data_IF_404647260227
#
_entry.id   IF_404647260227
#
_cell.length_a   1.000
_cell.length_b   1.000
_cell.length_c   1.000
_cell.angle_alpha   90.00
_cell.angle_beta   90.00
_cell.angle_gamma   90.00
#
_symmetry.space_group_name_H-M   'P 1'
#
loop_
_entity.id
_entity.type
_entity.pdbx_description
1 polymer ?
#
# COMPACT_ATOMS: atom_id res chain seq x y z
N UNK A 1 13.26 8.00 11.28
CA UNK A 1 12.62 7.68 9.93
C UNK A 1 12.63 6.37 9.27
N UNK A 2 11.65 5.84 8.95
CA UNK A 2 11.41 4.96 8.37
C UNK A 2 10.98 4.72 6.74
N UNK A 3 11.17 4.34 6.02
CA UNK A 3 10.85 3.73 4.65
C UNK A 3 10.75 2.74 4.16
N UNK A 4 9.99 2.93 2.95
CA UNK A 4 9.59 1.45 2.02
C UNK A 4 9.96 1.47 0.50
N UNK A 5 10.60 0.79 0.31
CA UNK A 5 11.34 1.12 -1.25
C UNK A 5 10.11 0.02 -1.83
N UNK A 6 9.81 0.56 -2.60
CA UNK A 6 8.34 -0.33 -3.64
C UNK A 6 9.80 -0.20 -5.24
N UNK A 7 9.41 -1.29 -5.51
CA UNK A 7 10.15 -1.85 -7.65
C UNK A 7 9.12 -2.18 -7.88
N UNK A 8 8.68 -1.63 -9.08
CA UNK A 8 7.70 -1.99 -9.80
C UNK A 8 8.28 -3.35 -10.75
N UNK A 9 7.55 -3.91 -11.62
CA UNK A 9 7.80 -4.81 -12.63
C UNK A 9 8.54 -4.59 -13.19
N UNK A 10 8.06 -3.32 -14.03
CA UNK A 10 9.06 -2.76 -14.64
C UNK A 10 10.40 -2.04 -14.37
N UNK A 11 10.49 -2.17 -13.02
CA UNK A 11 11.94 -1.46 -12.17
C UNK A 11 12.11 0.01 -12.12
N UNK A 12 10.91 0.31 -11.79
CA UNK A 12 10.82 1.73 -11.24
C UNK A 12 10.86 1.27 -9.71
N UNK A 13 11.59 2.23 -9.07
CA UNK A 13 11.29 2.39 -7.69
C UNK A 13 11.27 3.57 -7.27
N UNK A 14 10.23 3.24 -6.19
CA UNK A 14 9.24 4.30 -5.41
C UNK A 14 9.24 4.31 -3.78
N UNK A 15 10.57 5.06 -3.11
CA UNK A 15 10.53 5.57 -1.70
C UNK A 15 9.61 6.26 -0.95
N UNK A 16 9.16 5.98 0.26
CA UNK A 16 7.68 6.16 0.40
C UNK A 16 8.07 5.94 1.83
N UNK A 17 8.22 7.53 2.65
CA UNK A 17 8.34 7.95 3.29
C UNK A 17 7.29 7.63 4.40
N UNK A 18 7.65 6.32 5.19
CA UNK A 18 6.33 5.81 5.94
C UNK A 18 6.07 6.79 7.48
N UNK A 19 6.91 8.00 7.88
CA UNK A 19 6.32 9.03 8.49
C UNK A 19 5.38 9.45 8.22
N UNK A 20 4.96 9.62 6.86
CA UNK A 20 3.98 10.92 6.16
C UNK A 20 2.90 9.76 5.69
N UNK A 21 2.83 8.55 6.05
CA UNK A 21 1.37 7.54 6.35
C UNK A 21 0.60 8.05 7.17
N UNK A 22 -0.73 8.07 6.54
CA UNK A 22 -1.83 8.51 7.73
C UNK A 22 -3.00 7.53 7.91
N UNK A 23 -3.19 6.79 6.79
CA UNK A 23 -3.72 5.43 6.64
C UNK A 23 -3.22 4.14 5.58
N UNK A 24 -3.55 3.16 5.50
CA UNK A 24 -3.42 1.87 4.87
C UNK A 24 -4.79 1.58 4.80
N UNK A 25 -4.96 1.00 3.59
CA UNK A 25 -6.43 0.55 3.33
C UNK A 25 -6.40 -0.75 2.29
N UNK A 26 -7.10 -1.83 2.58
CA UNK A 26 -7.02 -2.72 1.50
C UNK A 26 -8.96 -2.80 0.90
N UNK A 27 -8.65 -2.28 -0.89
CA UNK A 27 -10.37 -2.19 -1.27
C UNK A 27 -10.22 -2.62 -2.24
N UNK A 28 -11.24 -2.86 -3.03
CA UNK A 28 -10.92 -3.58 -4.62
C UNK A 28 -11.60 -2.12 -5.45
N UNK A 29 -10.95 -1.84 -6.48
CA UNK A 29 -11.40 -0.81 -7.41
C UNK A 29 -12.09 -1.03 -8.48
N UNK A 30 -13.02 0.03 -8.07
CA UNK A 30 -14.24 0.31 -8.20
C UNK A 30 -14.85 -0.19 -10.39
N UNK A 31 -13.72 0.11 -10.91
CA UNK A 31 -13.93 0.09 -12.35
C UNK A 31 -13.94 -1.45 -12.51
N UNK A 32 -12.44 -1.88 -12.52
CA UNK A 32 -12.12 -3.05 -12.48
C UNK A 32 -12.13 -4.43 -11.76
N UNK A 33 -12.88 -4.06 -10.13
CA UNK A 33 -12.93 -4.72 -9.43
C UNK A 33 -12.37 -5.88 -8.75
N UNK A 34 -10.84 -4.86 -9.04
CA UNK A 34 -9.03 -5.57 -8.86
C UNK A 34 -9.11 -5.46 -7.27
N UNK A 35 -8.09 -6.40 -6.38
CA UNK A 35 -7.77 -5.37 -5.08
C UNK A 35 -7.11 -4.51 -5.39
N UNK A 36 -7.25 -3.73 -4.62
CA UNK A 36 -6.00 -2.96 -4.30
C UNK A 36 -5.80 -2.36 -3.12
N UNK A 37 -4.21 -1.96 -3.09
CA UNK A 37 -3.86 -1.56 -1.76
C UNK A 37 -3.59 0.02 -1.54
N UNK A 38 -4.13 0.52 -1.10
CA UNK A 38 -4.62 2.60 -0.79
C UNK A 38 -3.56 2.55 0.09
N UNK A 39 -2.57 3.31 -0.18
CA UNK A 39 -1.43 3.98 0.59
C UNK A 39 -1.75 5.69 0.92
N UNK A 40 -2.18 6.20 1.93
CA UNK A 40 -2.67 7.92 2.41
C UNK A 40 -1.54 8.55 3.09
N UNK A 41 -1.25 9.73 1.96
CA UNK A 41 -0.27 10.71 2.89
C UNK A 41 -0.83 11.75 4.10
N UNK A 42 -1.88 12.44 2.41
CA UNK A 42 -2.73 13.25 3.45
C UNK A 42 -4.09 13.43 2.69
N UNK A 43 -5.32 14.06 2.99
CA UNK A 43 -6.31 13.35 2.44
C UNK A 43 -7.00 13.64 0.93
N UNK A 44 -5.62 14.34 0.33
CA UNK A 44 -5.45 14.42 -1.08
C UNK A 44 -4.15 13.76 -2.04
N UNK A 45 -3.24 13.31 -1.26
CA UNK A 45 -2.49 12.40 -1.77
C UNK A 45 -2.32 11.09 -1.16
N UNK A 46 -2.74 10.15 -2.14
CA UNK A 46 -2.30 8.41 -2.11
C UNK A 46 -1.65 7.67 -3.06
N UNK A 47 -1.21 6.92 -2.80
CA UNK A 47 -0.75 6.02 -3.74
C UNK A 47 -2.07 4.60 -3.60
N UNK A 48 -2.10 3.98 -4.89
CA UNK A 48 -2.79 3.27 -5.21
C UNK A 48 -1.94 1.66 -5.75
N UNK A 49 -1.82 0.46 -5.11
CA UNK A 49 -1.22 -0.18 -5.99
C UNK A 49 -2.46 -1.28 -6.33
N UNK A 50 -2.64 -1.40 -7.64
CA UNK A 50 -3.14 -3.00 -8.17
C UNK A 50 -2.73 -3.91 -8.64
N UNK A 51 -3.28 -4.96 -7.97
CA UNK A 51 -3.21 -6.46 -8.16
C UNK A 51 -3.96 -7.09 -8.55
N UNK A 52 -3.72 -7.71 -10.00
CA UNK A 52 -4.68 -8.49 -10.81
C UNK A 52 -3.94 -9.85 -10.61
N UNK A 53 -3.09 -10.66 -9.91
CA UNK A 53 -2.89 -11.81 -10.13
C UNK A 53 -3.04 -12.06 -8.36
N UNK A 54 -3.11 -13.44 -8.12
CA UNK A 54 -2.96 -14.05 -6.87
C UNK A 54 -1.59 -13.71 -6.40
N UNK A 55 -0.69 -13.82 -6.89
CA UNK A 55 0.95 -13.19 -6.53
C UNK A 55 1.32 -11.98 -6.04
N UNK A 56 0.30 -11.34 -6.88
CA UNK A 56 -0.09 -9.34 -6.48
C UNK A 56 -0.80 -9.42 -5.39
N UNK A 57 -1.69 -10.00 -4.95
CA UNK A 57 -2.76 -10.24 -4.06
C UNK A 57 -1.51 -10.96 -2.69
N UNK A 58 -1.27 -11.78 -2.76
CA UNK A 58 -0.05 -12.07 -1.72
C UNK A 58 0.98 -11.20 -1.49
N UNK A 59 1.30 -10.31 -2.41
CA UNK A 59 2.63 -9.12 -2.18
C UNK A 59 1.62 -8.28 -1.47
N UNK A 60 0.68 -7.52 -2.05
CA UNK A 60 -0.20 -6.62 -1.17
C UNK A 60 -0.55 -7.16 0.51
N UNK A 61 -0.76 -8.32 0.99
CA UNK A 61 -1.53 -8.67 1.74
C UNK A 61 0.10 -8.36 2.76
N UNK A 62 1.21 -9.16 2.35
CA UNK A 62 2.63 -9.23 2.57
C UNK A 62 3.37 -7.45 3.22
N UNK A 63 2.39 -6.85 1.95
CA UNK A 63 2.89 -5.00 2.11
C UNK A 63 1.96 -4.17 3.48
N UNK A 64 0.55 -5.30 3.57
CA UNK A 64 -0.63 -4.91 4.93
C UNK A 64 0.59 -5.46 6.30
N UNK A 65 0.95 -6.14 6.22
CA UNK A 65 1.46 -7.37 7.35
C UNK A 65 3.06 -6.38 7.83
N UNK A 66 3.76 -5.80 6.88
CA UNK A 66 4.94 -5.29 6.89
C UNK A 66 4.44 -3.73 7.84
N UNK A 67 3.47 -3.23 7.09
CA UNK A 67 2.93 -1.74 7.25
C UNK A 67 2.54 -1.75 8.93
N UNK A 68 1.49 -2.95 9.19
CA UNK A 68 0.93 -2.76 10.46
C UNK A 68 2.11 -3.59 11.87
N UNK A 69 3.42 -3.88 11.54
CA UNK A 69 4.07 -3.65 12.03
C UNK A 69 5.29 -2.97 12.49
N UNK A 70 5.39 -2.39 10.90
CA UNK A 70 6.13 -0.37 10.99
C UNK A 70 5.54 0.51 11.89
N UNK A 71 3.74 0.38 11.12
CA UNK A 71 3.01 2.30 11.81
C UNK A 71 2.08 1.20 12.37
N UNK A 72 1.96 0.89 13.68
CA UNK A 72 1.27 0.12 14.38
C UNK A 72 -0.28 1.34 14.78
N UNK A 73 0.37 2.67 15.29
CA UNK A 73 -0.92 3.77 15.55
C UNK A 73 -1.89 4.29 14.34
N UNK A 74 -1.24 3.65 12.80
CA UNK A 74 -2.17 4.28 11.77
C UNK A 74 -3.02 3.21 11.25
N UNK A 75 -4.00 3.89 11.71
CA UNK A 75 -5.89 2.65 11.52
C UNK A 75 -5.30 2.01 10.27
N UNK A 76 -4.60 1.34 10.13
CA UNK A 76 -5.38 -0.14 8.79
C UNK A 76 -6.69 -0.23 8.90
N UNK A 77 -7.48 -0.11 8.34
CA UNK A 77 -8.82 -0.45 8.06
C UNK A 77 -8.73 -1.87 6.93
N UNK A 78 -9.02 -2.51 7.76
CA UNK A 78 -9.21 -4.01 7.12
C UNK A 78 -10.12 -4.20 6.72
#
# INVERSE_FOLDING_TARGET
MQYLKLTTTNGDVRWINLDHVTRVTRSFDADSGEPILVIMFTDSDRLTIHGSTAEDVAAIDSIIGMLDECVPDRRIAA
#
